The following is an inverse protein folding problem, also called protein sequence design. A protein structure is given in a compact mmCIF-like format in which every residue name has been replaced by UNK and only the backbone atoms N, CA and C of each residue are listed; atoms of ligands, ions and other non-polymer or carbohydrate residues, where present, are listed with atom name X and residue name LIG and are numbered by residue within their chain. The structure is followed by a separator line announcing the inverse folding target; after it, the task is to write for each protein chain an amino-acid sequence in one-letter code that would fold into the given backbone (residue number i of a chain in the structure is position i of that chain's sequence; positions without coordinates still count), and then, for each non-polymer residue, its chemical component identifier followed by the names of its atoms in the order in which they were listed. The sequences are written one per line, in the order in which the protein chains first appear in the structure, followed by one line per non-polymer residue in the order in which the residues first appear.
data_IF_258742295154
#
_entry.id   IF_258742295154
#
_cell.length_a   1.000
_cell.length_b   1.000
_cell.length_c   1.000
_cell.angle_alpha   90.00
_cell.angle_beta   90.00
_cell.angle_gamma   90.00
#
_symmetry.space_group_name_H-M   'P 1'
#
loop_
_entity.id
_entity.type
_entity.pdbx_description
1 polymer ?
#
# COMPACT_ATOMS: atom_id res chain seq x y z
N UNK A 1 2.38 -11.85 -3.36
CA UNK A 1 3.19 -11.93 -2.23
C UNK A 1 3.69 -12.64 -1.01
N UNK A 2 3.81 -13.95 -1.01
CA UNK A 2 3.70 -14.77 -0.03
C UNK A 2 5.31 -14.06 0.65
N UNK A 3 4.87 -13.16 1.86
CA UNK A 3 5.70 -12.89 2.85
C UNK A 3 5.95 -14.18 3.95
N UNK A 4 7.39 -13.88 3.83
CA UNK A 4 8.00 -15.79 4.94
C UNK A 4 7.68 -15.10 6.10
N UNK A 5 7.84 -15.71 6.95
CA UNK A 5 7.65 -15.60 8.75
C UNK A 5 9.00 -15.27 9.24
N UNK A 6 10.04 -14.93 8.30
CA UNK A 6 11.44 -13.87 8.61
C UNK A 6 10.62 -12.58 8.22
N UNK A 7 10.46 -12.09 6.82
CA UNK A 7 10.08 -10.98 6.54
C UNK A 7 8.94 -10.58 7.39
N UNK A 8 8.10 -10.66 7.94
CA UNK A 8 7.37 -10.80 9.24
C UNK A 8 7.87 -10.28 10.19
N UNK A 9 9.00 -10.61 10.50
CA UNK A 9 9.35 -10.24 12.00
C UNK A 9 10.34 -9.14 11.82
N UNK A 10 10.73 -8.89 10.67
CA UNK A 10 11.23 -7.75 10.49
C UNK A 10 10.28 -6.40 10.67
N UNK A 11 9.47 -6.50 9.72
CA UNK A 11 7.99 -5.67 9.59
C UNK A 11 7.86 -5.34 11.28
N UNK A 12 7.54 -5.97 12.06
CA UNK A 12 7.21 -5.99 13.73
C UNK A 12 8.34 -5.18 14.16
N UNK A 13 9.66 -5.05 14.16
CA UNK A 13 11.10 -4.77 14.87
C UNK A 13 11.24 -3.60 14.15
N UNK A 14 10.37 -2.83 12.52
CA UNK A 14 10.31 -1.84 12.08
C UNK A 14 9.09 -0.90 12.79
N UNK A 15 8.21 -1.73 13.02
CA UNK A 15 6.91 -1.04 13.71
C UNK A 15 7.20 -0.86 15.24
N UNK A 16 7.85 -1.53 15.20
CA UNK A 16 8.42 -1.03 17.16
C UNK A 16 9.18 0.23 17.35
N UNK A 17 10.26 0.34 15.83
CA UNK A 17 11.00 2.11 16.26
C UNK A 17 10.49 2.46 14.89
N UNK A 18 9.29 2.85 15.00
CA UNK A 18 9.04 3.34 13.62
C UNK A 18 9.97 4.53 13.25
N UNK A 19 10.78 5.50 14.20
CA UNK A 19 11.40 6.99 13.62
C UNK A 19 12.80 6.74 13.57
N UNK A 20 12.95 4.75 13.87
CA UNK A 20 14.57 4.83 13.15
C UNK A 20 15.23 4.68 11.86
N UNK A 21 15.92 5.17 11.46
CA UNK A 21 16.42 5.46 10.08
C UNK A 21 17.15 4.08 10.19
N UNK A 22 16.95 3.01 9.71
CA UNK A 22 18.05 1.88 9.29
C UNK A 22 18.60 2.22 8.08
N UNK A 23 20.07 2.18 8.04
CA UNK A 23 21.05 1.99 6.96
C UNK A 23 21.91 1.28 6.49
N UNK A 24 22.29 1.11 5.54
CA UNK A 24 23.61 0.38 5.08
C UNK A 24 23.63 -0.37 4.29
N UNK A 25 24.33 -0.99 3.86
CA UNK A 25 24.64 -2.26 2.56
C UNK A 25 23.39 -3.27 2.71
N UNK A 26 23.61 -3.86 1.79
CA UNK A 26 22.22 -5.10 1.66
C UNK A 26 23.27 -6.36 2.23
N UNK A 27 24.41 -6.69 2.23
CA UNK A 27 24.44 -7.62 3.29
C UNK A 27 24.97 -7.25 4.45
N UNK A 28 25.18 -5.99 5.03
CA UNK A 28 25.52 -5.46 6.57
C UNK A 28 23.65 -5.62 7.19
N UNK A 29 22.93 -5.32 6.19
CA UNK A 29 21.36 -5.50 6.98
C UNK A 29 20.82 -6.87 7.05
N UNK A 30 21.68 -8.17 6.01
CA UNK A 30 21.24 -9.04 6.22
C UNK A 30 22.35 -9.69 7.35
N UNK A 31 23.33 -9.46 7.87
CA UNK A 31 24.05 -9.89 8.93
C UNK A 31 23.15 -9.59 10.27
N UNK A 32 22.52 -7.88 10.25
CA UNK A 32 22.29 -7.30 11.36
C UNK A 32 20.70 -8.46 11.47
N UNK A 33 19.82 -9.08 10.45
CA UNK A 33 18.99 -9.54 11.10
C UNK A 33 19.04 -10.82 11.01
N UNK A 34 20.44 -11.67 10.87
CA UNK A 34 20.85 -12.48 10.94
C UNK A 34 19.72 -13.62 9.54
N UNK A 35 20.09 -12.71 8.71
CA UNK A 35 19.45 -13.60 7.04
C UNK A 35 20.50 -13.53 6.11
N UNK A 36 20.18 -14.44 5.05
CA UNK A 36 20.83 -14.69 3.72
C UNK A 36 20.56 -13.27 2.89
N UNK A 37 21.54 -12.88 2.14
CA UNK A 37 21.47 -11.83 1.75
C UNK A 37 20.31 -11.41 0.16
N UNK A 38 19.76 -12.81 -0.37
CA UNK A 38 18.62 -13.09 -1.04
C UNK A 38 17.89 -12.62 -0.34
N UNK A 39 17.51 -13.47 0.92
CA UNK A 39 16.43 -13.19 1.49
C UNK A 39 16.54 -11.66 1.86
N UNK A 40 16.94 -10.62 2.43
CA UNK A 40 17.27 -9.17 2.46
C UNK A 40 16.50 -8.82 1.39
N UNK A 41 17.22 -8.96 0.03
CA UNK A 41 16.81 -8.55 -0.95
C UNK A 41 15.20 -8.76 -1.44
N UNK A 42 14.48 -9.99 -1.60
CA UNK A 42 13.35 -9.89 -1.39
C UNK A 42 12.31 -9.14 -0.11
N UNK A 43 12.89 -8.75 1.16
CA UNK A 43 12.53 -7.67 2.02
C UNK A 43 12.15 -6.49 1.60
N UNK A 44 13.30 -5.72 1.06
CA UNK A 44 13.60 -4.64 0.42
C UNK A 44 12.80 -4.55 -0.45
N UNK A 45 12.50 -5.42 -1.62
CA UNK A 45 11.62 -5.19 -2.77
C UNK A 45 10.22 -5.11 -2.35
N UNK A 46 9.27 -5.89 -1.40
CA UNK A 46 8.59 -6.21 -0.55
C UNK A 46 7.94 -4.80 0.43
N UNK A 47 8.97 -3.91 0.56
CA UNK A 47 8.93 -2.69 1.53
C UNK A 47 9.20 -1.44 0.43
N UNK A 48 9.57 -1.42 -0.47
CA UNK A 48 10.37 -0.41 -1.37
C UNK A 48 8.95 0.56 -1.48
N UNK A 49 7.90 0.03 -2.21
CA UNK A 49 7.09 1.05 -2.31
C UNK A 49 6.20 1.61 -0.98
N UNK A 50 6.74 1.08 -0.28
CA UNK A 50 6.46 1.65 1.34
C UNK A 50 7.64 2.43 2.02
N UNK A 51 8.52 3.17 1.27
CA UNK A 51 9.45 3.96 1.87
C UNK A 51 9.48 5.20 1.51
N UNK A 52 9.79 6.08 2.02
CA UNK A 52 10.08 7.74 1.65
C UNK A 52 11.06 7.64 0.72
N UNK A 53 12.01 6.87 0.34
CA UNK A 53 13.27 6.91 -0.69
C UNK A 53 13.14 5.68 -1.11
N UNK A 54 12.48 5.15 -1.75
CA UNK A 54 12.54 4.35 -2.95
C UNK A 54 14.42 3.55 -3.12
N UNK A 55 14.89 2.63 -2.46
CA UNK A 55 15.94 1.96 -3.37
C UNK A 55 15.59 1.13 -4.55
N UNK A 56 17.18 1.28 -5.19
CA UNK A 56 17.58 0.61 -6.48
C UNK A 56 16.97 -0.50 -6.85
N UNK A 57 16.11 -1.68 -6.25
CA UNK A 57 15.98 -2.97 -6.55
C UNK A 57 16.95 -3.34 -7.29
N UNK A 58 16.08 -3.15 -8.63
CA UNK A 58 16.74 -3.80 -9.96
C UNK A 58 18.18 -3.69 -10.38
N UNK A 59 19.39 -2.95 -9.94
CA UNK A 59 20.69 -2.97 -10.01
C UNK A 59 21.58 -3.12 -8.91
N UNK A 60 20.33 -3.43 -7.59
CA UNK A 60 21.16 -3.66 -6.01
C UNK A 60 21.94 -4.94 -6.16
N UNK A 61 22.95 -5.17 -5.50
CA UNK A 61 23.74 -5.93 -4.78
C UNK A 61 23.93 -5.92 -3.53
N UNK A 62 24.90 -6.93 -3.17
CA UNK A 62 25.06 -7.17 -1.51
C UNK A 62 25.98 -5.68 -1.27
N UNK A 63 26.25 -4.78 -1.81
CA UNK A 63 27.52 -3.71 -1.30
C UNK A 63 26.56 -2.36 -1.85
N UNK A 64 24.97 -2.48 -2.25
CA UNK A 64 24.32 -1.72 -2.78
C UNK A 64 24.22 -0.77 -1.17
N UNK A 65 24.11 0.31 -0.68
CA UNK A 65 23.68 0.98 0.13
C UNK A 65 21.90 1.17 0.19
N UNK A 66 21.53 0.82 0.99
CA UNK A 66 19.93 0.87 1.11
C UNK A 66 19.77 1.65 2.60
N UNK A 67 18.75 2.10 2.66
CA UNK A 67 17.63 2.66 3.51
C UNK A 67 16.39 2.33 3.72
N UNK A 68 16.05 2.13 5.11
CA UNK A 68 14.71 1.22 5.36
C UNK A 68 13.89 2.87 6.17
N UNK A 69 14.03 3.94 5.55
CA UNK A 69 12.99 4.72 6.14
C UNK A 69 11.71 4.69 5.33
N UNK A 70 10.96 4.05 6.21
CA UNK A 70 9.34 3.34 5.40
C UNK A 70 8.09 5.23 6.40
N UNK A 71 7.41 5.50 5.39
CA UNK A 71 6.03 6.55 5.71
C UNK A 71 5.14 5.53 6.06
N UNK A 72 4.73 5.54 7.61
CA UNK A 72 4.02 4.81 8.08
C UNK A 72 2.56 4.61 7.71
N UNK A 73 2.13 5.64 6.99
CA UNK A 73 0.51 5.73 6.17
C UNK A 73 0.73 4.70 5.27
N UNK A 74 1.25 5.34 4.25
CA UNK A 74 1.51 4.30 2.81
C UNK A 74 1.87 2.72 3.21
N UNK A 75 2.81 2.39 4.30
CA UNK A 75 2.93 1.06 4.92
C UNK A 75 1.99 0.91 5.40
N UNK A 76 1.08 1.32 5.83
CA UNK A 76 -0.17 0.57 6.48
C UNK A 76 -1.47 0.87 5.08
N UNK A 77 -1.48 1.54 4.05
CA UNK A 77 -2.37 1.08 3.21
C UNK A 77 -2.14 0.18 2.41
N UNK A 78 -0.40 0.02 2.34
CA UNK A 78 -0.26 -0.93 1.01
C UNK A 78 -0.07 -2.62 2.09
N UNK A 79 -0.04 -2.12 3.63
CA UNK A 79 -0.33 -3.56 3.83
C UNK A 79 -2.19 -4.12 4.02
N UNK A 80 -2.97 -3.10 3.68
CA UNK A 80 -4.51 -3.16 3.80
C UNK A 80 -4.84 -3.96 1.78
N UNK A 81 -4.23 -3.17 1.13
CA UNK A 81 -4.09 -3.00 -0.39
C UNK A 81 -3.76 -4.95 -0.46
N UNK A 82 -2.38 -5.07 0.14
CA UNK A 82 -2.23 -6.63 -0.68
C UNK A 82 -2.90 -7.59 0.82
N UNK A 83 -4.09 -6.94 1.39
CA UNK A 83 -5.02 -7.84 2.60
C UNK A 83 -4.01 -8.57 3.38
N UNK A 84 -3.20 -7.87 4.00
CA UNK A 84 -1.83 -8.99 5.15
C UNK A 84 -2.52 -8.05 6.07
N UNK A 85 -3.67 -9.04 6.62
CA UNK A 85 -4.57 -8.49 8.01
C UNK A 85 -3.50 -8.73 8.95
N UNK A 86 -2.37 -10.00 9.10
CA UNK A 86 -1.58 -10.30 9.96
C UNK A 86 -0.51 -9.22 10.38
N UNK A 87 -0.50 -8.29 9.44
CA UNK A 87 0.66 -7.40 9.63
C UNK A 87 -0.10 -6.00 10.13
N UNK A 88 -1.08 -5.42 9.68
CA UNK A 88 -1.79 -4.53 9.49
C UNK A 88 -3.14 -4.52 11.08
N UNK A 89 -3.19 -5.33 11.68
CA UNK A 89 -3.46 -5.69 12.63
C UNK A 89 -2.93 -5.60 13.88
N UNK A 90 -1.57 -5.95 13.56
CA UNK A 90 -0.66 -5.87 14.62
C UNK A 90 -0.25 -4.62 15.58
N UNK A 91 -0.22 -5.16 16.75
CA UNK A 91 -0.58 -4.20 18.01
C UNK A 91 0.54 -3.26 18.35
N UNK A 92 1.65 -3.34 17.03
CA UNK A 92 2.45 -2.05 17.63
C UNK A 92 2.18 -1.05 16.30
N UNK A 93 1.04 -1.13 15.89
CA UNK A 93 0.53 -0.05 15.04
C UNK A 93 -0.75 1.04 15.88
N UNK A 94 -0.99 0.58 16.93
CA UNK A 94 -1.94 1.27 18.41
C UNK A 94 -0.45 2.21 19.21
N UNK A 95 0.70 2.03 18.83
CA UNK A 95 1.48 3.20 19.14
C UNK A 95 1.69 3.97 18.06
N UNK A 96 1.83 3.62 16.83
CA UNK A 96 2.05 4.75 15.55
C UNK A 96 0.31 5.58 15.39
N UNK A 97 -0.91 4.91 15.21
CA UNK A 97 -1.88 5.52 14.93
C UNK A 97 -2.65 5.60 16.04
N UNK A 98 -3.65 6.15 16.04
CA UNK A 98 -5.07 5.99 16.96
C UNK A 98 -5.75 4.70 15.93
N UNK A 99 -7.03 4.01 16.94
CA UNK A 99 -7.86 3.28 16.50
C UNK A 99 -8.27 4.18 15.47
N UNK A 100 -9.26 5.19 15.63
CA UNK A 100 -9.61 6.26 14.54
C UNK A 100 -9.18 6.57 13.31
N UNK A 101 -7.73 6.71 13.65
CA UNK A 101 -6.50 7.01 12.65
C UNK A 101 -6.34 6.14 11.46
N UNK A 102 -6.53 4.69 12.13
CA UNK A 102 -6.48 3.30 11.32
C UNK A 102 -7.36 3.06 10.42
N UNK A 103 -8.48 3.09 11.41
CA UNK A 103 -9.66 2.94 10.31
C UNK A 103 -9.95 3.75 8.96
N UNK A 104 -9.62 5.24 9.83
CA UNK A 104 -9.75 5.99 9.08
C UNK A 104 -8.54 5.68 7.00
N UNK A 105 -7.66 5.23 7.67
CA UNK A 105 -6.54 5.04 6.44
C UNK A 105 -6.76 3.85 5.75
N UNK A 106 -7.73 2.69 6.34
CA UNK A 106 -8.05 1.10 5.77
C UNK A 106 -9.22 1.78 4.85
N UNK A 107 -10.46 2.50 5.58
CA UNK A 107 -11.24 3.08 4.87
C UNK A 107 -11.04 3.38 3.32
N UNK A 108 -9.87 4.71 3.78
CA UNK A 108 -9.08 5.25 2.39
C UNK A 108 -8.99 4.20 1.65
N UNK A 109 -8.19 3.40 1.78
CA UNK A 109 -7.76 2.53 1.19
C UNK A 109 -8.39 1.54 0.42
N UNK A 110 -9.53 1.09 0.91
CA UNK A 110 -10.60 0.07 0.46
C UNK A 110 -11.70 1.15 -0.41
N UNK A 111 -11.74 2.60 -0.36
CA UNK A 111 -12.23 3.34 -1.34
C UNK A 111 -11.42 3.83 -2.80
N UNK A 112 -9.91 3.83 -2.39
CA UNK A 112 -9.39 3.75 -3.75
C UNK A 112 -9.63 2.51 -4.36
N UNK A 113 -9.63 1.36 -4.11
CA UNK A 113 -9.65 -0.27 -4.98
C UNK A 113 -10.97 0.07 -5.48
N UNK A 114 -12.37 0.67 -5.20
CA UNK A 114 -13.42 1.05 -5.46
C UNK A 114 -13.50 1.47 -7.04
N UNK A 115 -13.95 1.03 -8.14
CA UNK A 115 -14.54 1.42 -9.02
C UNK A 115 -16.01 1.69 -8.78
N UNK A 116 -16.45 3.14 -9.00
CA UNK A 116 -16.89 3.54 -8.82
C UNK A 116 -17.98 3.85 -10.14
N UNK A 117 -18.63 3.14 -10.90
CA UNK A 117 -19.25 3.22 -12.13
C UNK A 117 -20.31 4.43 -12.33
N UNK A 118 -20.24 5.15 -13.41
CA UNK A 118 -21.03 6.53 -13.73
C UNK A 118 -22.55 5.56 -13.53
N UNK A 119 -23.67 6.81 -12.99
CA UNK A 119 -24.82 6.32 -12.96
C UNK A 119 -24.94 6.39 -14.38
N UNK A 120 -25.98 5.15 -14.97
CA UNK A 120 -26.30 5.02 -16.21
C UNK A 120 -28.00 5.81 -16.31
N UNK A 121 -27.32 6.51 -17.87
CA UNK A 121 -28.81 7.52 -18.06
C UNK A 121 -30.24 6.19 -18.19
N UNK A 122 -31.38 6.22 -17.52
CA UNK A 122 -32.31 5.51 -17.76
C UNK A 122 -32.76 6.19 -18.66
N UNK A 123 -33.40 5.28 -19.61
CA UNK A 123 -34.81 6.00 -20.45
C UNK A 123 -35.78 6.76 -20.30
N UNK A 124 -36.64 6.84 -19.10
CA UNK A 124 -36.77 7.58 -18.81
C UNK A 124 -36.61 8.91 -17.94
N UNK A 125 -35.12 9.07 -17.84
CA UNK A 125 -34.43 10.27 -17.43
C UNK A 125 -34.54 11.43 -17.97
N UNK A 126 -34.24 12.37 -17.74
CA UNK A 126 -34.39 13.78 -18.43
C UNK A 126 -32.72 13.78 -19.16
N UNK A 127 -33.34 14.07 -20.67
CA UNK A 127 -32.03 14.14 -21.45
C UNK A 127 -30.65 14.58 -20.89
N UNK A 128 -29.66 14.49 -21.01
CA UNK A 128 -28.78 15.54 -20.47
C UNK A 128 -28.21 16.60 -21.76
N UNK A 129 -28.71 16.49 -22.69
CA UNK A 129 -28.36 17.53 -23.81
C UNK A 129 -29.47 18.62 -23.56
N UNK A 130 -30.35 18.83 -22.61
CA UNK A 130 -30.85 20.52 -22.04
C UNK A 130 -32.53 20.66 -22.92
N UNK A 131 -32.54 19.14 -23.40
CA UNK A 131 -33.90 19.52 -24.05
C UNK A 131 -35.11 19.37 -23.50
N UNK A 132 -34.84 18.79 -22.02
CA UNK A 132 -36.33 18.34 -21.52
C UNK A 132 -37.17 17.02 -22.02
N UNK A 133 -36.59 17.14 -22.78
CA UNK A 133 -37.40 15.62 -23.21
C UNK A 133 -36.84 14.24 -22.51
N UNK A 134 -37.48 13.05 -22.22
CA UNK A 134 -37.24 11.93 -21.76
C UNK A 134 -35.76 11.44 -22.76
N UNK A 135 -34.90 10.84 -21.99
CA UNK A 135 -33.64 9.82 -23.57
C UNK A 135 -33.88 9.44 -24.40
N UNK A 136 -35.54 8.53 -23.93
CA UNK A 136 -35.45 7.71 -25.02
C UNK A 136 -35.94 8.42 -26.11
N UNK A 137 -36.68 9.63 -25.85
CA UNK A 137 -36.91 10.80 -27.15
C UNK A 137 -36.07 11.32 -27.34
N UNK A 138 -35.02 11.46 -27.23
CA UNK A 138 -33.83 12.37 -27.75
C UNK A 138 -32.58 11.68 -28.21
N UNK A 139 -31.52 11.85 -27.44
CA UNK A 139 -30.21 11.01 -27.64
C UNK A 139 -30.40 9.69 -27.84
N UNK A 140 -31.16 9.07 -26.52
CA UNK A 140 -31.82 7.61 -27.01
C UNK A 140 -32.14 7.21 -27.81
N UNK A 141 -32.60 7.91 -28.62
CA UNK A 141 -33.84 7.63 -29.75
C UNK A 141 -33.50 6.24 -30.90
N UNK A 142 -32.23 6.52 -30.94
CA UNK A 142 -31.14 5.40 -31.62
C UNK A 142 -30.47 4.61 -31.47
N UNK A 143 -30.16 4.89 -30.21
CA UNK A 143 -29.28 3.67 -29.18
C UNK A 143 -29.37 2.30 -28.90
#
# INVERSE_FOLDING_TARGET
LASSAASDVYKRQLLSNPDEVVTGTVKELAEKYGQEVLTMVGFLDGINDSLKIPNPIETMDENTKVSLCFDKELLYKNMVDARADWLYELPQWDAIFTPEKRKELYLEQKKSGTVVKAKKIGRNDPCPCGSGKKYKYCCGKNA
#
